data_IF_837769698869
#
_entry.id   IF_837769698869
#
_cell.length_a   1.000
_cell.length_b   1.000
_cell.length_c   1.000
_cell.angle_alpha   90.00
_cell.angle_beta   90.00
_cell.angle_gamma   90.00
#
_symmetry.space_group_name_H-M   'P 1'
#
loop_
_entity.id
_entity.type
_entity.pdbx_description
1 polymer ?
#
# COMPACT_ATOMS: atom_id res chain seq x y z
N UNK A 1 5.56 -17.54 -4.80
CA UNK A 1 4.48 -16.50 -4.86
C UNK A 1 4.65 -15.72 -3.77
N UNK A 2 3.90 -14.73 -3.63
CA UNK A 2 3.89 -13.88 -2.47
C UNK A 2 2.42 -12.88 -1.61
N UNK A 3 2.96 -13.07 -0.32
CA UNK A 3 1.08 -13.39 0.43
C UNK A 3 1.35 -12.16 1.37
N UNK A 4 0.41 -11.86 1.64
CA UNK A 4 0.38 -10.34 2.95
C UNK A 4 0.85 -11.59 4.41
N UNK A 5 1.36 -10.53 5.16
CA UNK A 5 1.85 -10.74 6.35
C UNK A 5 1.81 -9.74 7.13
N UNK A 6 1.67 -9.78 8.94
CA UNK A 6 1.89 -8.89 9.62
C UNK A 6 2.92 -9.30 10.27
N UNK A 7 3.60 -7.85 11.16
CA UNK A 7 5.02 -8.38 11.92
C UNK A 7 3.76 -7.69 13.43
N UNK A 8 4.62 -8.43 14.49
CA UNK A 8 3.98 -8.04 15.84
C UNK A 8 3.63 -6.51 16.22
N UNK A 9 4.35 -5.55 15.20
CA UNK A 9 3.84 -4.37 15.41
C UNK A 9 2.87 -3.57 14.43
N UNK A 10 2.48 -4.79 13.82
CA UNK A 10 0.71 -4.73 13.16
C UNK A 10 1.50 -4.36 11.30
N UNK A 11 2.59 -3.87 10.88
CA UNK A 11 3.12 -3.27 10.01
C UNK A 11 2.52 -4.55 8.80
N UNK A 12 2.03 -4.23 7.62
CA UNK A 12 1.60 -4.96 6.48
C UNK A 12 2.76 -5.51 5.88
N UNK A 13 3.26 -6.77 5.12
CA UNK A 13 4.22 -6.80 4.13
C UNK A 13 3.61 -7.47 3.44
N UNK A 14 4.27 -7.60 2.12
CA UNK A 14 4.52 -9.04 1.08
C UNK A 14 5.30 -9.55 1.42
N UNK A 15 5.37 -11.00 1.52
CA UNK A 15 6.49 -12.08 1.81
C UNK A 15 6.34 -13.12 0.59
N UNK A 16 7.38 -13.30 0.22
CA UNK A 16 7.51 -14.34 -0.62
C UNK A 16 8.80 -15.38 -0.44
N UNK A 17 8.47 -16.52 -0.68
CA UNK A 17 9.40 -17.89 -0.38
C UNK A 17 9.54 -18.27 -1.72
N UNK A 18 10.64 -18.85 -2.18
CA UNK A 18 11.44 -19.98 -3.42
C UNK A 18 12.25 -20.77 -3.14
N UNK A 19 12.70 -21.84 -3.52
CA UNK A 19 13.58 -22.49 -3.61
C UNK A 19 14.24 -22.02 -4.50
N UNK A 20 16.19 -22.32 -4.02
CA UNK A 20 17.17 -21.90 -4.32
C UNK A 20 17.03 -22.07 -5.86
N UNK A 21 16.57 -23.41 -6.29
CA UNK A 21 17.11 -23.77 -7.83
C UNK A 21 15.93 -23.13 -8.39
N UNK A 22 15.01 -22.30 -7.88
CA UNK A 22 14.21 -21.51 -8.63
C UNK A 22 14.33 -19.99 -8.91
N UNK A 23 15.36 -19.44 -8.42
CA UNK A 23 16.19 -18.54 -8.56
C UNK A 23 16.37 -17.85 -9.68
N UNK A 24 15.92 -18.06 -10.69
CA UNK A 24 15.90 -17.57 -12.29
C UNK A 24 15.45 -16.15 -12.49
N UNK A 25 15.98 -15.26 -13.25
CA UNK A 25 15.30 -14.00 -13.95
C UNK A 25 13.79 -14.19 -14.20
N UNK A 26 13.37 -14.83 -14.82
CA UNK A 26 12.35 -15.15 -15.15
C UNK A 26 11.18 -15.55 -14.02
N UNK A 27 11.52 -15.92 -13.02
CA UNK A 27 10.96 -15.65 -11.88
C UNK A 27 10.92 -14.90 -11.04
N UNK A 28 12.15 -14.58 -10.74
CA UNK A 28 12.06 -12.72 -9.91
C UNK A 28 11.40 -11.82 -10.57
N UNK A 29 11.48 -11.80 -11.86
CA UNK A 29 10.56 -10.72 -12.86
C UNK A 29 9.11 -10.66 -12.20
N UNK A 30 8.85 -12.14 -12.77
CA UNK A 30 7.13 -12.77 -12.33
C UNK A 30 7.00 -12.25 -10.89
N UNK A 31 7.66 -12.72 -9.70
CA UNK A 31 7.74 -12.22 -8.05
C UNK A 31 7.36 -10.80 -7.94
N UNK A 32 8.39 -10.05 -8.67
CA UNK A 32 8.87 -8.83 -8.37
C UNK A 32 6.94 -7.90 -9.21
N UNK A 33 6.99 -8.09 -10.56
CA UNK A 33 5.41 -7.63 -11.36
C UNK A 33 4.27 -8.23 -9.77
N UNK A 34 4.23 -9.13 -9.33
CA UNK A 34 3.34 -9.49 -8.46
C UNK A 34 3.22 -8.61 -7.24
N UNK A 35 4.68 -8.43 -6.92
CA UNK A 35 4.54 -7.19 -5.32
C UNK A 35 4.71 -6.16 -6.04
N UNK A 36 4.52 -5.26 -7.30
CA UNK A 36 3.81 -4.30 -7.99
C UNK A 36 2.66 -4.48 -7.49
N UNK A 37 1.99 -5.64 -8.12
CA UNK A 37 0.50 -5.48 -8.90
C UNK A 37 -0.21 -5.32 -7.06
N UNK A 38 0.17 -6.68 -6.24
CA UNK A 38 -0.65 -6.22 -5.16
C UNK A 38 -0.14 -4.78 -4.15
N UNK A 39 0.73 -4.41 -4.44
CA UNK A 39 1.13 -2.78 -3.45
C UNK A 39 0.41 -1.76 -4.10
N UNK A 40 0.08 -2.02 -5.47
CA UNK A 40 -0.61 -0.54 -6.54
C UNK A 40 -2.05 -1.28 -6.09
N UNK A 41 -2.80 -2.28 -6.07
CA UNK A 41 -3.86 -2.24 -5.98
C UNK A 41 -4.71 -2.43 -4.54
N UNK A 42 -3.65 -2.34 -3.63
CA UNK A 42 -3.57 -2.58 -2.30
C UNK A 42 -4.01 -1.37 -1.57
N UNK A 43 -2.74 -0.54 -1.49
CA UNK A 43 -2.38 0.48 -1.13
C UNK A 43 -3.37 1.37 -0.55
N UNK A 44 -4.79 2.03 -1.41
CA UNK A 44 -5.63 3.09 -1.29
C UNK A 44 -6.70 1.99 -0.22
N UNK A 45 -6.87 1.01 -0.81
CA UNK A 45 -7.77 0.56 0.52
C UNK A 45 -7.64 -0.11 1.65
N UNK A 46 -6.23 -0.29 2.21
CA UNK A 46 -5.55 -0.26 3.16
C UNK A 46 -5.60 0.94 3.93
N UNK A 47 -4.95 1.91 3.38
CA UNK A 47 -4.95 3.23 4.12
C UNK A 47 -6.59 3.83 4.88
N UNK A 48 -7.77 3.39 3.51
CA UNK A 48 -8.97 3.62 3.88
C UNK A 48 -9.39 2.87 4.90
N UNK A 49 -8.81 1.69 5.04
CA UNK A 49 -9.19 0.79 6.69
C UNK A 49 -8.81 1.50 7.43
N UNK A 50 -7.40 1.35 7.85
CA UNK A 50 -6.75 1.84 8.79
C UNK A 50 -6.56 3.48 9.13
N UNK A 51 -6.66 4.44 7.99
CA UNK A 51 -6.57 5.83 8.44
C UNK A 51 -7.14 6.51 8.23
N UNK A 52 -8.70 6.18 7.80
CA UNK A 52 -9.52 7.02 7.19
C UNK A 52 -10.16 7.84 8.22
N UNK A 53 -10.16 8.29 9.60
CA UNK A 53 -10.38 9.41 10.36
C UNK A 53 -8.76 10.57 10.50
N UNK A 54 -7.75 9.36 10.09
CA UNK A 54 -6.37 10.59 10.20
C UNK A 54 -6.54 11.19 8.54
N UNK A 55 -6.56 10.84 7.73
CA UNK A 55 -6.90 11.23 6.48
C UNK A 55 -7.84 12.61 6.47
N UNK A 56 -9.07 12.59 6.83
CA UNK A 56 -10.06 13.52 7.18
C UNK A 56 -9.62 15.15 8.23
N UNK A 57 -9.22 14.29 8.85
CA UNK A 57 -8.47 15.47 10.04
C UNK A 57 -7.14 16.17 8.78
N UNK A 58 -6.50 15.58 8.23
CA UNK A 58 -5.12 15.96 7.01
C UNK A 58 -6.11 16.60 6.32
N UNK A 59 -6.95 16.10 5.50
CA UNK A 59 -7.34 17.28 4.59
C UNK A 59 -7.92 18.21 5.02
N UNK A 60 -9.03 18.35 6.16
CA UNK A 60 -9.07 19.62 7.15
C UNK A 60 -8.10 20.72 7.20
N UNK A 61 -7.11 19.81 7.51
CA UNK A 61 -5.56 20.62 7.73
C UNK A 61 -5.47 21.46 6.66
N UNK A 62 -5.15 20.83 5.36
CA UNK A 62 -4.86 21.13 4.54
C UNK A 62 -5.13 22.02 3.40
N UNK A 63 -6.72 21.75 3.89
CA UNK A 63 -8.05 23.02 3.23
C UNK A 63 -7.93 24.15 4.02
N UNK A 64 -7.85 24.64 5.23
CA UNK A 64 -7.45 25.47 5.99
C UNK A 64 -6.71 26.68 5.72
N UNK A 65 -5.53 25.83 5.26
CA UNK A 65 -4.52 26.44 4.91
C UNK A 65 -3.92 26.49 3.53
N UNK A 66 -4.42 26.09 2.75
CA UNK A 66 -4.14 26.46 0.98
C UNK A 66 -3.27 25.30 0.84
N UNK A 67 -2.96 24.00 1.32
CA UNK A 67 -1.94 23.45 1.24
C UNK A 67 -2.41 22.39 -0.12
N UNK A 68 -1.50 21.89 -0.71
CA UNK A 68 -1.44 20.34 -1.98
C UNK A 68 -2.79 19.45 -1.33
N UNK A 69 -3.99 19.10 -2.28
CA UNK A 69 -4.13 18.07 -1.88
C UNK A 69 -4.01 17.05 -2.78
N UNK A 70 -2.58 16.93 -3.70
CA UNK A 70 -2.62 15.77 -4.91
C UNK A 70 -2.57 14.65 -4.28
N UNK A 71 -2.11 14.43 -2.75
CA UNK A 71 -1.88 12.88 -2.57
C UNK A 71 -3.00 12.53 -1.94
N UNK A 72 -4.13 13.53 -1.48
CA UNK A 72 -5.14 12.90 -0.74
C UNK A 72 -6.54 12.93 -1.48
N UNK A 73 -6.49 13.12 -3.29
CA UNK A 73 -7.23 12.95 -4.28
C UNK A 73 -8.12 11.81 -4.16
N UNK A 74 -6.94 10.87 -3.79
CA UNK A 74 -7.68 9.53 -4.27
C UNK A 74 -8.68 9.36 -3.25
N UNK A 75 -8.90 9.60 -1.79
CA UNK A 75 -9.74 9.62 -0.74
C UNK A 75 -10.30 10.99 -0.47
N UNK A 76 -11.01 11.42 -1.71
CA UNK A 76 -11.77 12.95 -1.74
C UNK A 76 -13.10 12.21 -1.17
N UNK A 77 -13.33 10.98 -1.53
CA UNK A 77 -14.88 10.48 -1.38
C UNK A 77 -14.83 10.29 0.16
N UNK A 78 -13.72 9.94 0.98
CA UNK A 78 -13.79 9.94 2.25
C UNK A 78 -14.04 11.25 3.63
N UNK A 79 -14.31 12.52 2.37
CA UNK A 79 -14.68 13.77 2.89
C UNK A 79 -16.09 14.16 3.14
#
# INVERSE_FOLDING_TARGET
GVAFAINDLGDVFLVGRLPLNAVTDREIDRLLGAVLQYSDSAFNPLLELGFTSAIRREWAWRVSRGESLANLKAFEHLV
#
